data_IF_460051678737
#
_entry.id   IF_460051678737
#
_cell.length_a   1.000
_cell.length_b   1.000
_cell.length_c   1.000
_cell.angle_alpha   90.00
_cell.angle_beta   90.00
_cell.angle_gamma   90.00
#
_symmetry.space_group_name_H-M   'P 1'
#
loop_
_entity.id
_entity.type
_entity.pdbx_description
1 polymer ?
#
# COMPACT_ATOMS: atom_id res chain seq x y z
N UNK A 1 -14.56 -3.25 -12.22
CA UNK A 1 -13.71 -4.58 -12.81
C UNK A 1 -12.18 -4.15 -12.67
N UNK A 2 -11.42 -4.96 -11.59
CA UNK A 2 -10.43 -5.17 -11.30
C UNK A 2 -9.29 -6.14 -12.74
N UNK A 3 -10.49 -7.07 -12.83
CA UNK A 3 -9.44 -7.63 -14.13
C UNK A 3 -9.59 -7.00 -15.44
N UNK A 4 -10.46 -6.30 -15.75
CA UNK A 4 -10.46 -5.42 -17.15
C UNK A 4 -8.83 -4.13 -16.84
N UNK A 5 -9.17 -3.42 -15.56
CA UNK A 5 -8.13 -2.75 -15.29
C UNK A 5 -6.53 -3.05 -15.13
N UNK A 6 -6.44 -4.48 -14.97
CA UNK A 6 -4.95 -4.94 -15.25
C UNK A 6 -4.99 -5.41 -16.42
N UNK A 7 -5.74 -6.06 -17.19
CA UNK A 7 -5.89 -6.53 -18.52
C UNK A 7 -5.58 -4.83 -19.59
N UNK A 8 -5.78 -3.95 -18.86
CA UNK A 8 -5.76 -2.61 -20.10
C UNK A 8 -4.15 -2.27 -19.70
N UNK A 9 -4.11 -2.11 -18.67
CA UNK A 9 -2.62 -1.73 -18.17
C UNK A 9 -1.72 -2.59 -19.09
N UNK A 10 -1.69 -3.86 -18.60
CA UNK A 10 -0.71 -5.23 -19.35
C UNK A 10 -0.90 -4.68 -20.91
N UNK A 11 -1.89 -4.23 -21.97
CA UNK A 11 -2.10 -4.44 -23.31
C UNK A 11 -1.06 -3.07 -23.63
N UNK A 12 -1.67 -1.78 -22.41
CA UNK A 12 -0.30 -0.86 -22.80
C UNK A 12 0.87 -1.15 -22.94
N UNK A 13 1.46 -1.92 -21.99
CA UNK A 13 2.86 -2.12 -21.95
C UNK A 13 3.34 -3.03 -23.04
N UNK A 14 2.68 -3.68 -23.67
CA UNK A 14 2.54 -4.31 -24.93
C UNK A 14 2.59 -3.56 -26.44
N UNK A 15 2.58 -2.12 -26.35
CA UNK A 15 2.47 -1.21 -27.15
C UNK A 15 3.54 -0.65 -27.17
N UNK A 16 4.61 -0.57 -28.12
CA UNK A 16 5.81 0.22 -28.33
C UNK A 16 6.27 1.42 -28.17
N UNK A 17 4.96 2.27 -28.38
CA UNK A 17 4.85 3.50 -28.35
C UNK A 17 4.18 3.83 -27.27
N UNK A 18 3.48 3.62 -26.55
CA UNK A 18 2.68 3.95 -25.32
C UNK A 18 3.79 4.07 -23.95
N UNK A 19 3.76 5.91 -23.61
CA UNK A 19 3.99 5.91 -22.36
C UNK A 19 3.63 5.86 -21.34
N UNK A 20 2.01 5.84 -21.63
CA UNK A 20 1.12 5.75 -20.62
C UNK A 20 0.74 4.81 -19.02
N UNK A 21 1.67 3.69 -19.86
CA UNK A 21 1.92 2.41 -18.30
C UNK A 21 2.97 2.99 -17.55
N UNK A 22 3.86 3.64 -18.02
CA UNK A 22 5.03 4.38 -17.23
C UNK A 22 4.77 5.57 -16.25
N UNK A 23 3.75 6.16 -16.62
CA UNK A 23 3.20 7.11 -14.81
C UNK A 23 3.02 6.81 -14.29
N UNK A 24 3.15 7.57 -12.90
CA UNK A 24 3.40 6.95 -11.79
C UNK A 24 1.77 6.39 -10.97
N UNK A 25 0.59 7.25 -11.44
CA UNK A 25 -0.84 7.65 -11.34
C UNK A 25 -1.32 6.08 -11.76
N UNK A 26 -0.90 5.97 -13.16
CA UNK A 26 -1.17 4.24 -14.27
C UNK A 26 -0.30 3.06 -12.84
N UNK A 27 0.63 3.19 -12.94
CA UNK A 27 1.32 2.35 -11.78
C UNK A 27 0.76 2.37 -10.66
N UNK A 28 0.29 3.24 -10.07
CA UNK A 28 -0.57 3.45 -8.68
C UNK A 28 -1.85 2.45 -8.70
N UNK A 29 -2.75 2.59 -9.97
CA UNK A 29 -3.93 2.33 -9.99
C UNK A 29 -3.82 1.28 -10.29
N UNK A 30 -2.86 0.54 -11.28
CA UNK A 30 -2.47 -0.62 -11.43
C UNK A 30 -2.26 -1.77 -10.65
N UNK A 31 -1.13 -1.35 -9.26
CA UNK A 31 -0.75 -1.93 -8.09
C UNK A 31 -1.84 -2.02 -7.46
N UNK A 32 -3.17 -1.36 -7.19
CA UNK A 32 -4.00 -1.17 -6.61
C UNK A 32 -5.18 -2.09 -7.27
N UNK A 33 -5.23 -2.61 -8.19
CA UNK A 33 -5.92 -3.36 -9.16
C UNK A 33 -5.26 -4.73 -8.83
N UNK A 34 -4.44 -5.05 -9.41
CA UNK A 34 -3.59 -6.18 -8.93
C UNK A 34 -3.78 -6.44 -7.47
N UNK A 35 -3.81 -5.66 -6.43
CA UNK A 35 -3.43 -6.20 -4.92
C UNK A 35 -5.07 -6.43 -4.88
N UNK A 36 -6.36 -5.94 -5.06
CA UNK A 36 -7.92 -6.15 -5.44
C UNK A 36 -8.20 -7.40 -6.09
N UNK A 37 -7.20 -7.88 -6.85
CA UNK A 37 -8.20 -8.94 -7.95
C UNK A 37 -7.20 -10.18 -7.33
N UNK A 38 -6.29 -10.22 -6.57
CA UNK A 38 -5.49 -10.94 -5.81
C UNK A 38 -5.60 -12.78 -6.40
N UNK A 39 -5.06 -12.45 -7.30
CA UNK A 39 -5.04 -14.21 -8.00
C UNK A 39 -2.85 -14.34 -7.99
N UNK A 40 -2.57 -15.33 -7.99
CA UNK A 40 -1.24 -16.17 -7.82
C UNK A 40 -0.13 -14.53 -8.12
N UNK A 41 0.62 -14.39 -7.33
CA UNK A 41 1.58 -13.64 -7.92
C UNK A 41 0.92 -11.82 -8.04
N UNK A 42 -0.19 -11.55 -8.18
CA UNK A 42 -0.44 -10.21 -8.14
C UNK A 42 -0.16 -9.24 -6.77
N UNK A 43 -0.25 -9.94 -5.73
CA UNK A 43 0.50 -8.56 -4.69
C UNK A 43 2.06 -8.37 -4.73
N UNK A 44 2.64 -9.44 -4.86
CA UNK A 44 3.97 -9.69 -5.03
C UNK A 44 4.38 -8.44 -6.64
N UNK A 45 3.81 -8.63 -7.43
CA UNK A 45 3.83 -7.47 -8.91
C UNK A 45 3.30 -6.46 -8.23
N UNK A 46 2.03 -5.61 -7.29
CA UNK A 46 1.69 -4.80 -6.88
C UNK A 46 3.02 -3.84 -6.35
N UNK A 47 3.71 -4.76 -5.16
CA UNK A 47 4.88 -4.43 -4.24
C UNK A 47 5.69 -3.55 -5.37
N UNK A 48 5.80 -4.61 -5.93
CA UNK A 48 6.97 -4.45 -6.76
C UNK A 48 7.04 -3.00 -7.69
N UNK A 49 5.61 -2.85 -8.76
CA UNK A 49 5.39 -1.82 -9.17
C UNK A 49 5.22 -0.24 -7.88
N UNK A 50 5.07 -0.50 -6.94
CA UNK A 50 5.06 0.32 -6.01
C UNK A 50 6.07 0.84 -5.45
N UNK A 51 7.05 0.24 -5.40
CA UNK A 51 8.46 0.42 -4.25
C UNK A 51 9.17 1.05 -5.66
N UNK A 52 8.71 0.39 -7.24
CA UNK A 52 9.54 1.28 -7.96
C UNK A 52 9.29 2.72 -8.19
N UNK A 53 7.84 2.68 -7.73
CA UNK A 53 6.97 4.43 -8.21
C UNK A 53 7.84 5.17 -6.93
N UNK A 54 7.92 4.63 -6.07
CA UNK A 54 8.59 5.36 -4.64
C UNK A 54 9.81 5.50 -4.86
N UNK A 55 10.86 4.57 -5.61
CA UNK A 55 12.36 4.79 -5.92
C UNK A 55 12.04 6.15 -7.71
N UNK A 56 12.09 6.58 -8.02
CA UNK A 56 11.92 6.83 -9.21
C UNK A 56 11.03 8.31 -9.01
N UNK A 57 9.78 8.76 -8.17
CA UNK A 57 8.80 9.76 -7.64
C UNK A 57 9.77 11.01 -6.90
N UNK A 58 10.25 11.95 -6.87
CA UNK A 58 10.55 12.72 -6.35
C UNK A 58 9.54 12.98 -5.02
N UNK A 59 8.85 13.33 -5.35
CA UNK A 59 7.20 14.15 -4.80
C UNK A 59 6.14 12.81 -4.65
N UNK A 60 6.89 11.63 -3.62
CA UNK A 60 5.53 10.90 -3.36
C UNK A 60 4.43 11.25 -2.54
N UNK A 61 3.13 11.27 -3.21
CA UNK A 61 2.04 11.09 -2.56
C UNK A 61 2.20 10.31 -1.12
N UNK A 62 1.16 10.77 -0.34
CA UNK A 62 1.01 10.00 1.18
C UNK A 62 0.11 8.59 0.54
N UNK A 63 -0.82 8.49 -0.13
CA UNK A 63 -1.48 7.46 -0.44
C UNK A 63 -0.27 6.60 -1.46
N UNK A 64 0.66 6.89 -1.77
CA UNK A 64 1.40 6.28 -2.30
C UNK A 64 2.40 5.02 -1.36
N UNK A 65 2.49 5.69 -0.29
CA UNK A 65 2.88 5.28 0.70
C UNK A 65 1.45 3.85 1.46
N UNK A 66 0.96 4.40 1.40
CA UNK A 66 -0.29 3.84 1.81
C UNK A 66 -0.95 2.82 1.11
N UNK A 67 -0.78 2.54 -0.23
CA UNK A 67 -1.05 1.65 -1.03
C UNK A 67 0.15 0.83 -0.61
N UNK A 68 1.15 1.07 -0.41
CA UNK A 68 2.60 -0.05 -0.06
C UNK A 68 1.62 -0.96 1.34
N UNK A 69 1.32 0.32 2.36
CA UNK A 69 1.17 -0.22 3.77
C UNK A 69 -0.15 -1.20 3.34
N UNK A 70 -1.33 -1.16 2.69
CA UNK A 70 -2.73 -1.72 2.59
C UNK A 70 -2.06 -2.91 1.50
N UNK A 71 -1.38 -3.02 0.80
CA UNK A 71 -0.61 -4.56 0.14
C UNK A 71 -0.52 -5.21 1.40
N UNK A 72 0.71 -4.64 2.30
CA UNK A 72 0.96 -6.17 2.94
C UNK A 72 0.06 -5.89 4.26
N UNK A 73 -0.74 -5.12 4.64
CA UNK A 73 -1.96 -5.49 5.49
C UNK A 73 -3.03 -6.38 4.79
N UNK A 74 -3.34 -6.76 3.31
CA UNK A 74 -3.89 -7.51 2.89
C UNK A 74 -3.47 -8.69 2.69
N UNK A 75 -2.20 -9.23 2.67
CA UNK A 75 -1.35 -9.72 3.05
C UNK A 75 -1.52 -10.57 4.66
N UNK A 76 -0.99 -9.72 5.02
CA UNK A 76 -1.36 -10.27 6.49
C UNK A 76 -3.01 -10.50 6.83
N UNK A 77 -3.45 -10.07 6.63
CA UNK A 77 -5.43 -10.63 6.52
C UNK A 77 -5.46 -12.01 6.00
N UNK A 78 -5.65 -12.30 4.92
CA UNK A 78 -5.14 -13.26 3.71
C UNK A 78 -4.65 -14.32 4.86
N UNK A 79 -3.27 -14.14 5.13
CA UNK A 79 -2.47 -15.12 5.93
C UNK A 79 -3.57 -15.60 7.42
N UNK A 80 -4.28 -15.10 7.58
CA UNK A 80 -5.42 -15.78 8.92
C UNK A 80 -4.49 -14.41 10.25
N UNK A 81 -3.90 -13.76 9.95
CA UNK A 81 -3.14 -12.97 11.10
C UNK A 81 -2.12 -13.15 11.63
N UNK A 82 -1.47 -14.35 10.73
CA UNK A 82 -0.49 -15.14 11.00
C UNK A 82 0.83 -14.46 10.56
N UNK A 83 0.90 -13.96 9.36
CA UNK A 83 1.97 -13.30 8.97
C UNK A 83 2.34 -11.50 9.49
N UNK A 84 3.06 -11.85 10.92
CA UNK A 84 3.51 -10.37 11.77
C UNK A 84 4.62 -9.66 10.99
N UNK A 85 5.24 -10.19 9.73
CA UNK A 85 6.62 -9.55 9.41
C UNK A 85 5.82 -7.97 8.04
N UNK A 86 4.70 -9.33 7.73
CA UNK A 86 3.38 -8.22 6.60
C UNK A 86 3.15 -6.91 7.78
N UNK A 87 2.36 -7.60 8.61
CA UNK A 87 1.70 -6.43 9.54
C UNK A 87 2.89 -5.35 10.27
N UNK A 88 3.73 -5.32 10.47
CA UNK A 88 5.41 -5.18 11.08
C UNK A 88 5.03 -3.83 9.40
N UNK A 89 5.76 -4.45 8.61
CA UNK A 89 5.81 -3.69 7.12
C UNK A 89 4.71 -2.61 6.84
N UNK A 90 3.29 -3.54 7.11
CA UNK A 90 2.82 -2.33 6.49
C UNK A 90 2.20 -1.38 7.91
N UNK A 91 2.42 -1.15 9.10
CA UNK A 91 3.11 -0.72 10.15
C UNK A 91 4.06 0.69 9.76
N UNK A 92 4.92 0.60 8.98
CA UNK A 92 6.10 0.87 8.69
C UNK A 92 5.63 2.37 7.72
N UNK A 93 5.32 1.26 6.70
CA UNK A 93 4.25 1.91 5.09
C UNK A 93 2.98 2.87 5.65
N UNK A 94 2.09 2.58 6.79
CA UNK A 94 1.23 3.57 7.21
C UNK A 94 1.94 5.06 7.73
N UNK A 95 2.81 4.51 8.74
CA UNK A 95 3.49 5.67 9.65
C UNK A 95 4.46 6.48 8.59
N UNK A 96 5.06 6.11 7.48
CA UNK A 96 5.32 7.03 6.49
C UNK A 96 4.69 8.08 6.10
N UNK A 97 3.37 7.14 5.26
CA UNK A 97 2.16 8.30 5.10
C UNK A 97 1.35 9.22 5.90
N UNK A 98 1.45 8.72 7.01
CA UNK A 98 0.90 9.79 8.47
C UNK A 98 1.68 11.05 8.22
N UNK A 99 3.54 10.46 9.11
CA UNK A 99 4.16 11.50 8.55
C UNK A 99 4.71 12.40 7.97
N UNK A 100 4.28 12.34 6.70
CA UNK A 100 4.18 13.04 5.38
C UNK A 100 3.13 14.14 5.21
N UNK A 101 1.82 13.57 5.68
CA UNK A 101 0.30 13.83 5.81
C UNK A 101 -0.66 13.17 6.65
N UNK A 102 -0.69 13.45 8.07
CA UNK A 102 -1.61 13.12 8.82
C UNK A 102 -3.18 13.05 8.41
N UNK A 103 -3.35 12.05 7.59
CA UNK A 103 -4.56 11.76 6.99
C UNK A 103 -5.56 10.47 8.10
N UNK A 104 -7.03 11.04 7.87
CA UNK A 104 -8.01 9.70 8.43
C UNK A 104 -7.35 8.29 8.20
N UNK A 105 -7.09 8.25 6.85
CA UNK A 105 -6.85 7.11 6.21
C UNK A 105 -5.67 6.61 6.76
N UNK A 106 -4.69 7.06 6.66
CA UNK A 106 -3.15 6.82 6.85
C UNK A 106 -3.20 6.47 8.91
N UNK A 107 -3.90 7.31 9.21
CA UNK A 107 -3.99 6.65 10.69
C UNK A 107 -4.64 6.28 11.67
N UNK A 108 -6.09 5.99 11.21
CA UNK A 108 -6.62 4.80 10.98
C UNK A 108 -6.46 3.50 11.26
N UNK A 109 -5.35 3.22 9.73
CA UNK A 109 -4.63 1.94 9.73
C UNK A 109 -3.65 1.73 10.42
N UNK A 110 -2.20 2.80 10.73
CA UNK A 110 -1.85 2.67 11.46
C UNK A 110 -2.06 2.23 13.14
N UNK A 111 -3.08 3.11 13.59
CA UNK A 111 -3.42 2.86 14.71
C UNK A 111 -4.35 1.10 15.06
N UNK A 112 -4.86 0.77 14.20
CA UNK A 112 -5.60 -0.59 13.91
C UNK A 112 -4.01 -1.65 14.05
N UNK A 113 -3.50 -1.67 13.22
CA UNK A 113 -1.92 -2.45 13.30
C UNK A 113 -1.41 -2.57 14.41
N UNK A 114 -1.22 -0.88 15.26
CA UNK A 114 -0.33 -0.87 16.35
C UNK A 114 -1.14 -1.85 17.24
N UNK A 115 -2.56 -1.46 17.48
CA UNK A 115 -3.41 -2.40 18.80
C UNK A 115 -3.23 -3.64 18.32
N UNK A 116 -2.70 -4.12 17.16
CA UNK A 116 -3.31 -5.54 16.15
C UNK A 116 -1.74 -6.34 17.07
N UNK A 117 -0.49 -5.29 17.03
CA UNK A 117 0.41 -5.81 17.55
C UNK A 117 1.02 -5.36 19.11
N UNK A 118 -0.62 -5.56 19.55
CA UNK A 118 -0.31 -5.40 21.07
C UNK A 118 0.42 -3.77 21.77
N UNK A 119 0.15 -2.99 21.13
CA UNK A 119 0.12 -1.67 21.75
C UNK A 119 -0.88 -1.22 22.30
N UNK A 120 -1.19 -0.87 23.07
CA UNK A 120 -2.18 0.07 24.01
C UNK A 120 -1.88 1.57 24.14
N UNK A 121 -3.37 2.19 23.74
CA UNK A 121 -3.67 3.96 24.02
C UNK A 121 -2.94 3.94 24.91
N UNK A 122 -2.82 3.80 26.08
CA UNK A 122 -2.46 4.39 27.50
C UNK A 122 -1.27 4.51 27.46
N UNK A 123 -0.79 3.83 26.74
CA UNK A 123 1.33 3.01 27.33
C UNK A 123 2.06 3.57 25.77
N UNK A 124 1.09 3.76 24.81
CA UNK A 124 1.70 4.03 23.67
C UNK A 124 1.58 5.42 23.18
N UNK A 125 2.66 6.52 22.92
CA UNK A 125 2.80 7.43 22.50
C UNK A 125 2.63 8.06 21.44
N UNK A 126 2.72 6.69 20.19
CA UNK A 126 2.55 7.40 19.07
C UNK A 126 0.92 6.94 18.81
N UNK A 127 -0.17 5.98 19.17
CA UNK A 127 -1.67 5.88 19.39
C UNK A 127 -2.11 7.22 19.78
N UNK A 128 -1.37 7.74 20.82
CA UNK A 128 -2.06 9.12 21.57
C UNK A 128 -1.60 10.02 20.39
N UNK A 129 -1.10 10.05 19.83
CA UNK A 129 -0.41 11.07 18.45
C UNK A 129 -1.45 11.21 17.42
N UNK A 130 -1.68 9.62 16.79
CA UNK A 130 -3.22 9.75 15.89
C UNK A 130 -4.26 10.15 16.73
N UNK A 131 -4.49 9.80 17.69
CA UNK A 131 -5.52 10.04 18.59
C UNK A 131 -6.23 11.93 18.78
N UNK A 132 -5.14 12.50 18.41
CA UNK A 132 -5.29 14.11 18.77
C UNK A 132 -5.63 14.87 17.68
#
# INVERSE_FOLDING_TARGET
>A
DYDAMVKLVETLEMLPTCDLADQHNIKFHYAFALNRRNIMGDREKALQVMLQVLQTCDHPAPDMFCLCGRIYKDIFLDSGYKDNSSRDKAIEWYRKGFELQSTLYSGINLAVLLIVSGQQFETSMELRKIGK
#
